data_IF_641377128305
#
_entry.id   IF_641377128305
#
_cell.length_a   1.000
_cell.length_b   1.000
_cell.length_c   1.000
_cell.angle_alpha   90.00
_cell.angle_beta   90.00
_cell.angle_gamma   90.00
#
_symmetry.space_group_name_H-M   'P 1'
#
loop_
_entity.id
_entity.type
_entity.pdbx_description
1 polymer ?
#
# COMPACT_ATOMS: atom_id res chain seq x y z
N UNK A 1 -35.89 -58.09 -56.09
CA UNK A 1 -34.36 -57.68 -55.84
C UNK A 1 -34.38 -56.73 -55.27
N UNK A 2 -34.71 -55.96 -54.61
CA UNK A 2 -34.92 -54.40 -53.95
C UNK A 2 -33.24 -54.08 -53.59
N UNK A 3 -32.81 -53.13 -54.05
CA UNK A 3 -31.89 -52.09 -54.02
C UNK A 3 -32.28 -51.12 -52.71
N UNK A 4 -31.32 -51.61 -51.80
CA UNK A 4 -31.36 -50.51 -50.61
C UNK A 4 -30.89 -49.00 -51.11
N UNK A 5 -30.73 -48.00 -50.80
CA UNK A 5 -30.02 -46.51 -50.20
C UNK A 5 -30.44 -46.02 -50.58
N UNK A 6 -30.23 -44.93 -49.76
CA UNK A 6 -29.24 -43.98 -49.10
C UNK A 6 -29.95 -43.03 -47.89
N UNK A 7 -30.06 -42.83 -46.76
CA UNK A 7 -29.58 -42.09 -45.67
C UNK A 7 -29.12 -41.14 -45.99
N UNK A 8 -28.80 -40.20 -46.08
CA UNK A 8 -27.48 -39.09 -45.66
C UNK A 8 -27.95 -38.40 -44.59
N UNK A 9 -27.44 -38.68 -43.65
CA UNK A 9 -27.44 -37.60 -42.53
C UNK A 9 -26.32 -36.35 -42.62
N UNK A 10 -26.61 -35.49 -43.06
CA UNK A 10 -25.68 -34.33 -42.40
C UNK A 10 -25.91 -33.58 -41.42
N UNK A 11 -24.66 -34.24 -40.35
CA UNK A 11 -24.73 -33.73 -39.24
C UNK A 11 -23.63 -32.64 -39.27
N UNK A 12 -24.31 -31.47 -39.55
CA UNK A 12 -23.89 -29.99 -39.63
C UNK A 12 -23.35 -29.63 -38.39
N UNK A 13 -21.79 -30.04 -38.04
CA UNK A 13 -21.40 -29.73 -36.30
C UNK A 13 -20.78 -27.61 -36.68
N UNK A 14 -22.06 -27.42 -35.98
CA UNK A 14 -21.55 -25.43 -35.62
C UNK A 14 -20.61 -25.54 -34.26
N UNK A 15 -19.67 -25.24 -34.94
CA UNK A 15 -18.59 -24.64 -34.31
C UNK A 15 -18.98 -23.29 -33.51
N UNK A 16 -19.54 -23.82 -32.37
CA UNK A 16 -19.57 -22.16 -31.79
C UNK A 16 -18.03 -21.63 -31.44
N UNK A 17 -17.83 -20.82 -32.24
CA UNK A 17 -15.96 -20.44 -31.27
C UNK A 17 -16.30 -19.35 -30.55
N UNK A 18 -16.57 -19.88 -29.28
CA UNK A 18 -16.64 -18.99 -28.12
C UNK A 18 -14.99 -18.62 -28.28
N UNK A 19 -15.21 -16.87 -28.20
CA UNK A 19 -13.41 -16.16 -28.03
C UNK A 19 -14.26 -15.78 -26.84
N UNK A 20 -12.76 -16.88 -25.67
CA UNK A 20 -12.55 -16.21 -24.05
C UNK A 20 -12.11 -14.86 -24.57
N UNK A 21 -12.73 -13.88 -24.71
CA UNK A 21 -11.76 -12.12 -24.44
C UNK A 21 -11.74 -12.42 -22.64
N UNK A 22 -10.80 -12.55 -23.11
CA UNK A 22 -10.22 -12.15 -21.76
C UNK A 22 -9.75 -10.48 -21.73
N UNK A 23 -11.02 -9.98 -20.98
CA UNK A 23 -11.20 -8.44 -20.52
C UNK A 23 -9.98 -8.27 -19.52
N UNK A 24 -9.06 -7.82 -20.17
CA UNK A 24 -8.25 -7.39 -19.23
C UNK A 24 -8.87 -6.19 -18.64
N UNK A 25 -9.11 -6.29 -17.54
CA UNK A 25 -9.79 -4.94 -16.83
C UNK A 25 -8.47 -4.21 -16.37
N UNK A 26 -8.76 -3.15 -17.18
CA UNK A 26 -7.73 -1.56 -17.68
C UNK A 26 -8.61 -1.02 -15.99
N UNK A 27 -7.75 -1.66 -14.92
CA UNK A 27 -7.97 -1.12 -13.54
C UNK A 27 -7.76 0.64 -14.03
N UNK A 28 -8.69 1.17 -13.96
CA UNK A 28 -8.13 2.88 -14.33
C UNK A 28 -7.56 3.29 -13.04
N UNK A 29 -6.05 3.75 -13.78
CA UNK A 29 -5.03 4.35 -12.70
C UNK A 29 -5.23 5.87 -12.66
N UNK A 30 -6.53 5.55 -11.73
CA UNK A 30 -6.61 6.98 -11.16
C UNK A 30 -6.07 6.79 -9.99
N UNK A 31 -4.95 7.34 -9.55
CA UNK A 31 -3.53 7.24 -8.41
C UNK A 31 -4.44 8.44 -7.63
N UNK A 32 -5.34 8.77 -7.03
CA UNK A 32 -5.88 9.74 -6.30
C UNK A 32 -5.08 9.73 -5.12
N UNK A 33 -4.54 10.76 -4.58
CA UNK A 33 -4.04 10.66 -3.00
C UNK A 33 -5.04 10.58 -2.32
N UNK A 34 -4.42 9.57 -1.11
CA UNK A 34 -5.86 8.86 -0.04
C UNK A 34 -6.66 10.37 0.44
N UNK A 35 -7.57 10.44 0.52
CA UNK A 35 -7.91 11.41 1.25
C UNK A 35 -7.77 11.02 2.80
N UNK A 36 -6.97 12.26 3.24
CA UNK A 36 -6.79 11.68 4.75
C UNK A 36 -7.91 12.44 5.78
N UNK A 37 -9.32 12.08 5.95
CA UNK A 37 -9.86 12.71 6.94
C UNK A 37 -10.43 11.97 8.09
N UNK A 38 -9.53 10.65 8.70
CA UNK A 38 -9.80 10.14 9.50
C UNK A 38 -9.28 10.05 10.80
N UNK A 39 -9.35 10.09 11.82
CA UNK A 39 -8.61 9.78 12.99
C UNK A 39 -8.04 8.22 13.46
N UNK A 40 -7.39 7.83 13.46
CA UNK A 40 -6.55 6.85 13.81
C UNK A 40 -8.05 5.91 15.12
N UNK A 41 -8.57 4.75 14.84
CA UNK A 41 -9.10 4.03 15.69
C UNK A 41 -7.41 2.94 16.68
N UNK A 42 -7.62 2.89 17.88
CA UNK A 42 -6.91 1.99 17.80
C UNK A 42 -6.38 0.45 17.67
N UNK A 43 -7.50 -0.13 16.64
CA UNK A 43 -7.35 -1.42 15.80
C UNK A 43 -6.95 -1.03 14.63
N UNK A 44 -6.96 0.05 14.23
CA UNK A 44 -6.58 0.96 12.97
C UNK A 44 -4.87 1.35 13.05
N UNK A 45 -4.77 1.78 14.34
CA UNK A 45 -3.54 2.19 14.64
C UNK A 45 -2.38 1.14 14.47
N UNK A 46 -3.13 0.23 15.65
CA UNK A 46 -2.30 -1.33 15.99
C UNK A 46 -2.16 -2.06 14.19
N UNK A 47 -3.02 -2.03 13.63
CA UNK A 47 -2.63 -2.35 11.77
C UNK A 47 -1.63 -2.04 11.39
N UNK A 48 -1.73 -0.44 11.21
CA UNK A 48 -0.95 0.38 10.80
C UNK A 48 0.38 -0.17 11.42
N UNK A 49 0.41 -0.35 12.44
CA UNK A 49 2.02 -0.41 13.14
C UNK A 49 2.41 -1.68 12.97
N UNK A 50 1.49 -2.78 12.79
CA UNK A 50 1.69 -4.35 12.31
C UNK A 50 2.48 -4.18 11.11
N UNK A 51 1.99 -3.55 10.27
CA UNK A 51 2.17 -3.52 8.87
C UNK A 51 3.33 -3.07 8.71
N UNK A 52 3.30 -1.78 9.56
CA UNK A 52 4.77 -1.26 9.12
C UNK A 52 6.09 -1.94 9.88
N UNK A 53 5.88 -2.22 10.95
CA UNK A 53 6.71 -3.18 11.69
C UNK A 53 7.23 -4.71 10.53
N UNK A 54 6.02 -4.57 9.15
CA UNK A 54 6.40 -5.72 8.27
C UNK A 54 7.77 -6.12 7.55
N UNK A 55 7.52 -6.84 6.58
CA UNK A 55 8.73 -7.14 5.57
C UNK A 55 8.69 -6.02 4.44
N UNK A 56 9.69 -5.04 4.63
CA UNK A 56 9.84 -4.49 3.18
C UNK A 56 9.64 -5.41 1.95
N UNK A 57 9.33 -5.40 0.81
CA UNK A 57 9.86 -6.04 -0.49
C UNK A 57 10.91 -6.04 -0.63
N UNK A 58 11.55 -6.91 -1.32
CA UNK A 58 13.23 -7.32 -1.63
C UNK A 58 13.86 -6.70 -2.21
N UNK A 59 13.37 -5.89 -3.59
CA UNK A 59 13.28 -5.27 -4.57
C UNK A 59 13.39 -3.56 -3.68
N UNK A 60 13.06 -3.45 -2.10
CA UNK A 60 12.82 -1.92 -1.69
C UNK A 60 14.44 -1.77 -1.32
N UNK A 61 14.88 -0.56 -2.03
CA UNK A 61 16.15 -0.15 -1.70
C UNK A 61 16.66 1.10 -0.20
N UNK A 62 15.72 0.78 0.67
CA UNK A 62 15.50 1.49 2.02
C UNK A 62 15.16 0.79 3.02
N UNK A 63 15.68 1.04 4.39
CA UNK A 63 15.02 0.54 5.43
C UNK A 63 14.02 1.58 6.27
N UNK A 64 13.19 0.56 7.03
CA UNK A 64 12.24 0.97 7.58
C UNK A 64 12.33 0.64 9.02
N UNK A 65 12.57 1.01 10.24
CA UNK A 65 12.23 0.77 11.19
C UNK A 65 11.05 1.71 12.03
N UNK A 66 10.58 0.52 12.59
CA UNK A 66 9.05 1.65 13.66
C UNK A 66 9.09 0.77 14.97
N UNK A 67 9.02 2.08 15.82
CA UNK A 67 8.66 1.82 17.14
C UNK A 67 7.08 2.38 17.65
N UNK A 68 6.11 1.06 17.95
CA UNK A 68 5.81 1.88 19.13
C UNK A 68 5.92 2.04 20.64
N UNK A 69 5.49 3.30 20.90
CA UNK A 69 6.03 3.97 22.54
C UNK A 69 4.50 4.53 23.05
N UNK A 70 4.36 3.76 24.16
CA UNK A 70 3.33 4.49 25.10
C UNK A 70 3.58 4.99 26.14
N UNK A 71 3.55 6.14 26.53
CA UNK A 71 4.11 6.99 27.41
C UNK A 71 2.83 7.69 28.57
N UNK A 72 2.84 8.22 29.61
CA UNK A 72 2.66 9.10 30.44
C UNK A 72 3.10 10.55 30.78
N UNK A 73 2.24 11.48 29.88
CA UNK A 73 2.41 12.83 29.75
C UNK A 73 1.55 13.63 30.79
N UNK A 74 2.17 14.56 31.10
CA UNK A 74 1.24 15.83 32.45
C UNK A 74 0.60 16.77 30.89
N UNK A 75 -0.31 17.15 31.47
CA UNK A 75 -1.14 18.16 30.23
C UNK A 75 -1.28 19.10 31.55
N UNK A 76 -2.04 20.13 30.91
CA UNK A 76 -3.04 20.82 32.02
C UNK A 76 -4.17 20.64 32.32
N UNK A 77 -4.71 19.24 31.89
CA UNK A 77 -5.74 18.60 32.28
C UNK A 77 -5.36 17.39 33.10
N UNK A 78 -4.55 16.98 33.16
CA UNK A 78 -3.60 15.86 34.25
C UNK A 78 -2.69 15.14 33.18
N UNK A 79 -2.07 14.12 34.12
CA UNK A 79 -1.58 13.19 33.57
C UNK A 79 -2.53 12.27 32.20
N UNK A 80 -1.87 12.07 31.54
CA UNK A 80 -2.97 11.09 30.39
C UNK A 80 -2.02 10.51 29.57
N UNK A 81 -2.55 8.72 29.11
CA UNK A 81 -1.66 8.29 28.04
C UNK A 81 -1.77 8.64 26.79
N UNK A 82 0.16 8.50 25.97
CA UNK A 82 -0.17 8.97 24.40
C UNK A 82 0.85 7.57 24.03
N UNK A 83 0.38 7.71 22.85
CA UNK A 83 0.43 6.49 21.91
C UNK A 83 1.25 6.98 20.50
N UNK A 84 2.33 6.61 20.50
CA UNK A 84 2.88 7.24 19.17
C UNK A 84 3.58 5.98 18.48
N UNK A 85 3.40 5.74 16.91
CA UNK A 85 4.04 5.28 16.31
C UNK A 85 5.87 5.94 15.76
N UNK A 86 6.71 5.77 16.17
CA UNK A 86 7.64 5.93 15.53
C UNK A 86 8.66 5.57 14.57
N UNK A 87 9.03 6.12 13.64
CA UNK A 87 9.17 5.72 12.38
C UNK A 87 10.10 6.42 12.28
N UNK A 88 11.54 5.12 11.59
CA UNK A 88 12.95 5.73 11.12
C UNK A 88 13.05 5.02 9.65
N UNK A 89 13.35 6.04 8.77
CA UNK A 89 13.36 5.39 7.33
C UNK A 89 14.85 6.22 6.92
N UNK A 90 14.95 5.05 6.05
CA UNK A 90 16.60 5.20 5.33
C UNK A 90 16.86 5.04 3.42
N UNK A 91 16.51 5.98 2.93
CA UNK A 91 16.87 5.82 1.80
C UNK A 91 18.06 4.99 1.44
N UNK A 92 18.09 4.10 0.60
CA UNK A 92 19.80 3.95 -0.01
C UNK A 92 20.58 5.09 -1.11
N UNK A 93 19.87 5.91 -1.04
CA UNK A 93 20.35 7.16 -1.77
C UNK A 93 20.61 8.21 -0.97
N UNK A 94 22.23 9.04 -1.18
CA UNK A 94 22.20 9.92 -0.43
C UNK A 94 21.27 11.58 -0.50
N UNK A 95 20.25 11.06 -1.63
CA UNK A 95 19.11 12.21 -1.99
C UNK A 95 17.78 12.47 -0.26
N UNK A 96 18.37 11.21 0.38
CA UNK A 96 17.27 11.01 1.93
C UNK A 96 18.21 10.83 2.77
N UNK A 97 18.96 11.59 3.51
CA UNK A 97 19.46 11.36 4.95
C UNK A 97 18.42 10.87 5.73
N UNK A 98 18.88 9.68 6.45
CA UNK A 98 17.40 9.03 7.00
C UNK A 98 16.91 10.26 8.30
N UNK A 99 15.28 9.73 7.77
CA UNK A 99 14.41 10.76 8.46
C UNK A 99 13.74 10.32 9.65
N UNK A 100 13.45 10.77 11.03
CA UNK A 100 12.84 9.94 11.67
C UNK A 100 11.53 10.60 12.85
N UNK A 101 10.19 10.20 11.93
CA UNK A 101 9.04 11.10 12.77
C UNK A 101 8.72 10.34 13.78
N UNK A 102 7.76 10.95 14.31
CA UNK A 102 6.39 10.05 14.88
C UNK A 102 5.17 10.60 14.86
N UNK A 103 4.06 9.26 14.30
CA UNK A 103 3.01 9.50 14.47
C UNK A 103 2.04 9.39 15.59
N UNK A 104 1.33 10.00 16.45
CA UNK A 104 0.34 10.15 17.35
C UNK A 104 -0.79 9.32 17.33
N UNK A 105 -1.27 8.76 18.07
CA UNK A 105 -2.82 8.13 17.69
C UNK A 105 -3.68 9.37 17.27
N UNK A 106 -3.49 10.50 17.57
CA UNK A 106 -4.49 11.39 17.04
C UNK A 106 -4.15 11.59 15.92
N UNK A 107 -3.26 11.23 14.34
CA UNK A 107 -2.85 11.70 13.75
C UNK A 107 -4.08 10.92 12.52
N UNK A 108 -4.12 12.13 11.62
CA UNK A 108 -5.56 11.59 10.53
C UNK A 108 -4.59 10.38 9.75
N UNK A 109 -5.56 9.20 8.97
CA UNK A 109 -5.10 8.51 7.86
C UNK A 109 -5.99 8.45 6.67
N UNK A 110 -5.77 7.70 5.70
CA UNK A 110 -6.57 7.87 4.47
C UNK A 110 -6.08 6.32 3.84
N UNK A 111 -7.27 5.57 3.13
CA UNK A 111 -6.41 4.61 2.31
C UNK A 111 -7.52 4.15 0.94
N UNK A 112 -6.91 3.73 0.30
CA UNK A 112 -7.86 3.09 -0.97
C UNK A 112 -6.91 2.43 -1.50
N UNK A 113 -7.83 1.44 -2.42
CA UNK A 113 -7.60 0.25 -3.06
C UNK A 113 -6.28 0.95 -4.66
N UNK A 114 -5.47 0.55 -4.76
CA UNK A 114 -4.70 1.00 -5.87
C UNK A 114 -3.70 0.05 -6.16
N UNK A 115 -3.87 0.16 -8.26
CA UNK A 115 -3.52 -0.95 -8.85
C UNK A 115 -1.59 -0.09 -8.86
N UNK A 116 -0.60 -0.99 -8.30
CA UNK A 116 0.78 -1.05 -8.28
C UNK A 116 1.68 -2.22 -9.04
N UNK A 117 2.54 -1.41 -10.10
CA UNK A 117 3.29 -2.34 -11.00
C UNK A 117 3.62 -3.73 -10.43
N UNK A 118 3.68 -3.92 -9.07
CA UNK A 118 4.98 -5.24 -8.86
C UNK A 118 3.49 -6.31 -8.14
N UNK A 119 2.98 -5.65 -7.22
CA UNK A 119 1.83 -6.85 -6.65
C UNK A 119 0.36 -6.82 -7.70
N UNK A 120 0.54 -5.93 -8.48
CA UNK A 120 -1.27 -5.96 -9.00
C UNK A 120 -1.83 -4.89 -7.88
N UNK A 121 -2.92 -5.41 -7.43
CA UNK A 121 -4.21 -4.52 -6.44
C UNK A 121 -3.35 -4.50 -5.31
N UNK A 122 -3.19 -3.48 -4.85
CA UNK A 122 -2.72 -3.21 -3.22
C UNK A 122 -3.57 -2.71 -2.85
N UNK A 123 -3.02 -2.35 -1.34
CA UNK A 123 -3.83 -1.06 -0.44
C UNK A 123 -2.71 -0.06 -0.30
N UNK A 124 -3.32 1.27 -0.29
CA UNK A 124 -2.42 2.01 -0.25
C UNK A 124 -3.33 2.96 0.97
N UNK A 125 -1.90 3.27 2.11
CA UNK A 125 -2.56 3.83 3.37
C UNK A 125 -1.45 5.07 3.15
N UNK A 126 -2.32 6.41 3.99
CA UNK A 126 -1.11 7.78 3.73
C UNK A 126 -1.84 8.34 5.06
N UNK A 127 -0.85 8.43 6.03
CA UNK A 127 -0.72 9.36 7.35
C UNK A 127 -0.60 10.47 7.68
N UNK A 128 -0.90 11.42 8.25
CA UNK A 128 -0.48 12.75 8.85
C UNK A 128 -0.39 13.06 10.20
N UNK A 129 0.58 13.44 10.50
CA UNK A 129 0.98 13.73 11.94
C UNK A 129 0.23 15.15 12.94
N UNK A 130 -0.18 16.11 11.52
CA UNK A 130 -0.76 16.94 12.06
C UNK A 130 -0.27 18.54 12.57
N UNK A 131 1.09 17.99 12.29
CA UNK A 131 1.90 19.04 13.02
C UNK A 131 2.42 20.40 12.06
N UNK A 132 2.75 21.33 12.18
CA UNK A 132 2.82 22.56 11.85
C UNK A 132 3.95 22.39 10.32
N UNK A 133 5.36 21.14 10.04
CA UNK A 133 5.29 20.92 9.07
C UNK A 133 4.62 19.99 8.19
N UNK A 134 3.98 19.64 8.59
CA UNK A 134 2.42 18.45 7.81
C UNK A 134 3.53 17.58 7.20
N UNK A 135 4.13 16.84 8.47
CA UNK A 135 4.61 15.18 8.33
C UNK A 135 3.78 14.30 7.77
N UNK A 136 4.41 13.49 7.10
CA UNK A 136 3.25 12.22 6.38
C UNK A 136 4.43 11.01 6.19
N UNK A 137 3.54 10.05 5.69
CA UNK A 137 3.74 8.81 5.50
C UNK A 137 2.95 8.53 4.71
N UNK A 138 3.21 7.61 3.74
CA UNK A 138 2.50 6.80 2.12
C UNK A 138 3.06 5.55 2.24
N UNK A 139 2.41 4.39 2.09
CA UNK A 139 3.27 3.39 1.88
C UNK A 139 1.84 2.36 0.96
N UNK A 140 1.96 1.22 0.40
CA UNK A 140 1.48 0.66 -0.31
C UNK A 140 1.55 -0.87 0.06
N UNK A 141 0.59 -1.78 0.64
CA UNK A 141 0.89 -3.24 0.56
C UNK A 141 0.49 -4.26 -0.03
N UNK A 142 0.93 -5.56 -0.24
CA UNK A 142 0.30 -6.41 -1.36
C UNK A 142 -0.70 -7.34 -0.58
N UNK A 143 -1.32 -6.62 0.35
CA UNK A 143 -2.47 -7.79 1.57
C UNK A 143 -1.87 -8.89 1.88
N UNK A 144 -0.54 -9.59 1.76
CA UNK A 144 0.18 -10.43 2.17
C UNK A 144 1.03 -9.87 3.39
N UNK A 145 0.88 -8.32 3.69
CA UNK A 145 1.71 -7.91 4.57
C UNK A 145 3.22 -7.26 3.98
N UNK A 146 3.15 -7.16 2.81
CA UNK A 146 4.84 -6.68 2.04
C UNK A 146 4.72 -5.81 1.79
N UNK A 147 5.37 -4.50 2.23
CA UNK A 147 5.30 -3.33 1.71
C UNK A 147 5.96 -3.01 0.50
N UNK A 148 5.26 -3.00 -0.43
CA UNK A 148 5.71 -2.78 -2.05
C UNK A 148 6.18 -1.14 -2.36
N UNK A 149 5.24 -0.28 -1.83
CA UNK A 149 5.83 0.62 -2.19
C UNK A 149 5.58 1.67 -0.73
N UNK A 150 6.87 3.01 -0.73
CA UNK A 150 7.30 3.45 0.64
C UNK A 150 7.83 5.03 0.62
N UNK A 151 7.04 6.05 0.81
CA UNK A 151 7.35 7.41 0.63
C UNK A 151 7.02 8.11 2.17
N UNK A 152 7.91 9.05 2.44
CA UNK A 152 7.81 9.60 3.99
C UNK A 152 8.37 11.29 3.35
N UNK A 153 8.16 12.02 4.06
CA UNK A 153 7.92 13.82 3.80
C UNK A 153 7.04 14.92 4.85
N UNK A 154 7.21 15.92 4.20
CA UNK A 154 6.34 16.87 4.99
C UNK A 154 6.66 17.93 4.18
N UNK A 155 5.69 19.19 4.09
CA UNK A 155 5.96 20.21 3.29
C UNK A 155 7.21 21.04 2.45
N UNK A 156 8.32 20.48 3.10
CA UNK A 156 9.79 20.77 2.50
C UNK A 156 10.84 19.99 1.51
N UNK A 157 10.50 18.31 1.83
CA UNK A 157 10.78 17.54 1.27
C UNK A 157 9.60 16.36 0.91
N UNK A 158 10.36 15.26 0.00
CA UNK A 158 9.80 14.43 0.24
C UNK A 158 10.67 13.06 -0.29
N UNK A 159 10.93 11.93 0.74
CA UNK A 159 11.78 10.87 0.55
C UNK A 159 11.25 9.82 -0.30
N UNK A 160 10.90 9.09 -1.47
CA UNK A 160 10.45 7.86 -2.00
C UNK A 160 11.65 6.63 -1.46
N UNK A 161 10.94 5.35 -1.14
CA UNK A 161 12.07 4.46 -1.51
C UNK A 161 12.14 4.04 -2.85
N UNK A 162 13.64 4.27 -2.94
CA UNK A 162 13.80 3.69 -5.05
C UNK A 162 14.15 1.77 -4.27
N UNK A 163 13.54 1.86 -5.91
CA UNK A 163 14.18 0.57 -5.73
C UNK A 163 15.81 0.01 -5.39
N UNK A 164 16.24 -1.38 -5.17
CA UNK A 164 17.53 -1.80 -5.09
C UNK A 164 18.42 -1.53 -6.27
N UNK A 165 19.42 -0.85 -6.37
CA UNK A 165 20.22 -1.10 -7.74
C UNK A 165 20.82 -2.18 -8.02
N UNK A 166 20.27 -2.70 -8.69
CA UNK A 166 20.74 -3.53 -9.30
C UNK A 166 22.64 -4.14 -9.88
N UNK A 167 23.29 -3.36 -8.86
CA UNK A 167 24.59 -3.29 -9.02
C UNK A 167 25.11 -3.65 -7.57
N UNK A 168 24.85 -4.01 -6.85
CA UNK A 168 24.92 -4.53 -5.36
C UNK A 168 24.96 -5.87 -4.67
#
# INVERSE_FOLDING_TARGET
MQKLKMIQFVTGVSILLVSTFSFSQEVPMISQDPAVDRTFEPAMFDFVATTLSGKLASFMGCSLKTKFNREIRTFSTGPEWVETLAIDFRSGNNLCPGMSFKFPITAKYGFQKSANHWSGLGEEFKIEAGDVYGHWLKFTHDGKGHIVQLTLGNDLRVCPCHLKSSAD
#
